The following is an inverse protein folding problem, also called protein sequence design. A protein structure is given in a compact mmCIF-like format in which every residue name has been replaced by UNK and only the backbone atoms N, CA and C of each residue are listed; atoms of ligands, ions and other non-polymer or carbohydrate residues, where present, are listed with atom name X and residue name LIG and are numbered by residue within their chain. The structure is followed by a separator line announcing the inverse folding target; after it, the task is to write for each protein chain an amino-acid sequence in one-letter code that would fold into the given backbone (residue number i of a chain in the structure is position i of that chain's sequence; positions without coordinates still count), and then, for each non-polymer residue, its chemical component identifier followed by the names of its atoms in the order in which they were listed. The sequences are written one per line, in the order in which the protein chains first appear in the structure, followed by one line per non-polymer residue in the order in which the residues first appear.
data_IF_289951150387
#
_entry.id   IF_289951150387
#
_cell.length_a   1.000
_cell.length_b   1.000
_cell.length_c   1.000
_cell.angle_alpha   90.00
_cell.angle_beta   90.00
_cell.angle_gamma   90.00
#
_symmetry.space_group_name_H-M   'P 1'
#
loop_
_entity.id
_entity.type
_entity.pdbx_description
1 polymer ?
#
# COMPACT_ATOMS: atom_id res chain seq x y z
N UNK A 1 3.63 -7.30 19.55
CA UNK A 1 3.28 -6.25 18.63
C UNK A 1 4.79 -5.87 18.21
N UNK A 2 4.80 -6.91 16.88
CA UNK A 2 6.05 -6.89 16.08
C UNK A 2 6.22 -5.36 15.55
N UNK A 3 6.98 -4.72 15.82
CA UNK A 3 7.14 -3.08 15.63
C UNK A 3 7.76 -3.06 14.24
N UNK A 4 7.62 -2.42 13.15
CA UNK A 4 8.38 -2.23 12.11
C UNK A 4 9.70 -1.70 12.48
N UNK A 5 10.89 -2.91 11.93
CA UNK A 5 11.93 -3.15 12.03
C UNK A 5 13.17 -2.04 11.86
N UNK A 6 12.91 -0.53 12.58
CA UNK A 6 14.11 0.22 11.90
C UNK A 6 15.54 -0.20 11.17
N UNK A 7 16.23 0.01 10.78
CA UNK A 7 17.54 -0.57 10.44
C UNK A 7 18.49 0.39 11.11
N UNK A 8 18.50 0.31 12.74
CA UNK A 8 19.11 0.68 13.72
C UNK A 8 21.15 0.80 13.20
N UNK A 9 21.54 -0.12 12.07
CA UNK A 9 22.88 -0.44 12.15
C UNK A 9 23.14 0.96 10.89
N UNK A 10 22.09 0.40 9.59
CA UNK A 10 22.03 1.74 8.78
C UNK A 10 22.22 2.78 9.08
N UNK A 11 21.49 3.65 9.71
CA UNK A 11 21.22 5.28 10.46
C UNK A 11 22.72 5.25 10.97
N UNK A 12 23.41 4.54 11.86
CA UNK A 12 24.85 4.48 12.71
C UNK A 12 25.54 4.64 12.16
N UNK A 13 25.76 3.90 10.56
CA UNK A 13 26.66 3.57 9.36
C UNK A 13 26.36 5.09 8.69
N UNK A 14 25.90 5.68 8.61
CA UNK A 14 25.46 7.10 7.33
C UNK A 14 25.69 8.23 8.64
N UNK A 15 25.45 8.49 9.96
CA UNK A 15 25.69 9.10 11.01
C UNK A 15 27.60 9.00 11.29
N UNK A 16 27.86 7.75 11.24
CA UNK A 16 29.58 7.69 11.32
C UNK A 16 30.10 8.44 9.86
N UNK A 17 29.86 8.06 8.76
CA UNK A 17 30.55 7.94 7.33
C UNK A 17 30.50 9.93 7.09
N UNK A 18 29.12 10.81 7.98
CA UNK A 18 29.50 11.81 7.71
C UNK A 18 30.12 12.62 9.08
N UNK A 19 30.51 11.56 9.94
CA UNK A 19 31.40 12.17 10.92
C UNK A 19 30.48 12.77 12.01
N UNK A 20 29.39 12.46 11.93
CA UNK A 20 27.81 13.55 12.69
C UNK A 20 27.10 11.94 13.68
N UNK A 21 26.73 12.57 14.89
CA UNK A 21 26.41 11.94 16.08
C UNK A 21 24.46 11.81 16.03
N UNK A 22 24.15 11.08 16.80
CA UNK A 22 22.82 10.66 17.12
C UNK A 22 22.57 12.08 17.90
N UNK A 23 23.70 12.56 18.89
CA UNK A 23 23.14 13.70 19.66
C UNK A 23 22.93 15.31 18.72
N UNK A 24 24.01 15.37 17.51
CA UNK A 24 23.98 16.22 16.52
C UNK A 24 22.76 16.24 15.81
N UNK A 25 22.24 15.00 15.57
CA UNK A 25 20.62 14.78 14.76
C UNK A 25 19.74 14.96 15.35
N UNK A 26 19.82 15.03 16.80
CA UNK A 26 18.81 15.25 17.79
C UNK A 26 18.71 16.94 18.23
N UNK A 27 19.99 17.50 18.28
CA UNK A 27 19.93 18.99 17.84
C UNK A 27 19.66 19.42 16.64
N UNK A 28 19.60 19.10 15.14
CA UNK A 28 18.93 19.28 14.31
C UNK A 28 17.99 19.34 13.92
N UNK A 29 16.86 17.84 14.49
CA UNK A 29 15.46 17.64 14.66
C UNK A 29 14.73 18.38 15.56
N UNK A 30 15.45 19.26 16.48
CA UNK A 30 14.63 19.93 17.79
C UNK A 30 14.01 18.72 18.64
N UNK A 31 14.71 17.79 18.79
CA UNK A 31 14.34 16.53 19.67
C UNK A 31 15.29 16.22 20.87
N UNK A 32 14.65 15.21 21.84
CA UNK A 32 15.11 15.09 22.97
C UNK A 32 16.29 13.87 22.43
N UNK A 33 17.60 13.60 22.69
CA UNK A 33 18.11 12.46 22.56
C UNK A 33 17.96 11.05 22.68
N UNK A 34 16.63 11.65 23.90
CA UNK A 34 16.04 10.07 24.25
C UNK A 34 15.11 9.46 22.63
N UNK A 35 14.38 10.73 22.66
CA UNK A 35 13.45 10.41 21.44
C UNK A 35 13.85 9.88 20.04
N UNK A 36 15.36 10.61 20.01
CA UNK A 36 16.08 9.69 18.52
C UNK A 36 16.40 8.35 18.95
N UNK A 37 17.04 7.73 20.22
CA UNK A 37 17.78 6.76 20.28
C UNK A 37 16.13 5.99 19.84
N UNK A 38 14.92 5.76 20.85
CA UNK A 38 13.76 5.37 20.33
C UNK A 38 12.93 5.18 19.44
N UNK A 39 13.38 6.20 18.77
CA UNK A 39 12.96 6.51 17.05
C UNK A 39 13.89 5.22 16.34
N UNK A 40 15.29 5.54 16.14
CA UNK A 40 15.93 4.59 15.44
C UNK A 40 16.05 2.88 16.03
N UNK A 41 15.73 2.83 17.62
CA UNK A 41 15.21 1.55 18.32
C UNK A 41 14.06 0.77 17.61
N UNK A 42 13.13 1.65 16.77
CA UNK A 42 11.90 0.92 16.32
C UNK A 42 11.01 1.26 17.67
N UNK A 43 11.56 1.89 18.71
CA UNK A 43 9.98 2.19 19.83
C UNK A 43 9.15 3.36 19.74
N UNK A 44 9.50 4.36 18.59
CA UNK A 44 9.11 5.37 18.48
C UNK A 44 8.73 5.43 16.97
N UNK A 45 7.45 5.75 16.26
CA UNK A 45 7.57 5.52 14.79
C UNK A 45 7.91 6.81 14.41
N UNK A 46 8.98 7.14 13.22
CA UNK A 46 9.26 8.26 12.69
C UNK A 46 8.41 9.00 11.94
N UNK A 47 7.73 10.49 11.90
CA UNK A 47 7.13 11.12 11.20
C UNK A 47 7.68 11.09 9.75
N UNK A 48 6.91 11.75 8.79
CA UNK A 48 7.32 12.10 7.10
C UNK A 48 8.26 13.33 7.44
N UNK A 49 8.31 13.98 8.49
CA UNK A 49 8.95 15.59 8.46
C UNK A 49 10.09 14.32 8.91
N UNK A 50 10.00 14.29 9.77
CA UNK A 50 11.29 13.88 10.40
C UNK A 50 12.13 12.80 9.36
N UNK A 51 11.68 12.45 8.49
CA UNK A 51 12.34 11.69 7.59
C UNK A 51 12.58 12.94 6.18
N UNK A 52 12.25 13.68 5.57
CA UNK A 52 12.50 14.66 5.31
C UNK A 52 13.64 15.25 5.70
N UNK A 53 13.36 15.38 6.73
CA UNK A 53 14.35 16.30 7.73
C UNK A 53 16.11 15.85 8.00
N UNK A 54 15.79 13.98 8.24
CA UNK A 54 17.11 13.22 8.29
C UNK A 54 17.58 12.82 7.06
N UNK A 55 16.74 13.01 5.93
CA UNK A 55 17.76 12.91 4.56
C UNK A 55 17.79 14.06 4.42
N UNK A 56 17.78 15.75 4.60
CA UNK A 56 18.49 16.53 4.55
C UNK A 56 19.83 16.72 4.97
N UNK A 57 19.37 16.36 6.04
CA UNK A 57 20.62 16.09 7.94
C UNK A 57 22.08 15.02 7.11
N UNK A 58 21.56 13.88 6.32
CA UNK A 58 22.72 12.82 5.86
C UNK A 58 22.73 13.40 4.61
N UNK A 59 22.39 14.44 3.80
CA UNK A 59 22.34 14.72 2.57
C UNK A 59 22.22 13.55 1.61
N UNK A 60 20.94 12.52 1.83
CA UNK A 60 20.81 11.45 1.01
C UNK A 60 19.63 11.85 0.40
N UNK A 61 18.87 10.87 -0.17
CA UNK A 61 17.39 10.79 -1.06
C UNK A 61 16.58 10.31 0.43
N UNK A 62 15.71 10.58 0.32
CA UNK A 62 14.60 10.61 1.07
C UNK A 62 13.85 8.88 1.11
N UNK A 63 14.26 8.48 -0.34
CA UNK A 63 13.53 6.98 -0.75
C UNK A 63 14.61 6.04 0.11
N UNK A 64 16.48 6.12 0.16
CA UNK A 64 17.14 5.75 1.05
C UNK A 64 16.45 5.81 2.42
N UNK A 65 16.42 6.71 3.23
CA UNK A 65 15.54 6.89 4.64
C UNK A 65 14.53 6.17 4.58
N UNK A 66 13.59 6.09 3.67
CA UNK A 66 12.20 5.66 3.42
C UNK A 66 12.79 3.71 3.84
N UNK A 67 13.34 3.13 3.05
CA UNK A 67 13.75 2.02 2.73
C UNK A 67 13.76 1.38 4.02
N UNK A 68 15.12 2.07 4.74
CA UNK A 68 15.63 1.94 5.85
C UNK A 68 14.94 1.57 7.73
N UNK A 69 13.90 2.86 7.24
CA UNK A 69 12.57 3.08 8.03
C UNK A 69 11.82 1.81 8.75
N UNK A 70 11.18 1.55 6.89
CA UNK A 70 10.39 0.21 6.73
C UNK A 70 11.27 -1.30 7.56
N UNK A 71 12.63 -1.64 7.67
CA UNK A 71 13.22 -2.68 7.93
C UNK A 71 12.91 -3.67 6.96
N UNK A 72 12.97 -3.11 5.47
CA UNK A 72 13.59 -4.12 4.51
C UNK A 72 12.53 -3.77 3.08
N UNK A 73 12.86 -4.17 1.85
CA UNK A 73 11.87 -3.86 0.58
C UNK A 73 10.93 -5.10 0.71
N UNK A 74 10.47 -4.82 2.04
CA UNK A 74 9.11 -5.00 1.66
C UNK A 74 7.97 -4.77 0.56
N UNK A 75 7.57 -5.27 -0.75
CA UNK A 75 7.18 -4.64 -1.86
C UNK A 75 5.77 -3.76 -1.63
N UNK A 76 5.06 -3.91 -2.39
CA UNK A 76 3.41 -3.14 -2.64
C UNK A 76 2.71 -3.96 -1.73
N UNK A 77 3.05 -5.59 -1.68
CA UNK A 77 2.68 -6.65 -1.02
C UNK A 77 2.14 -6.17 0.78
N UNK A 78 0.93 -5.84 1.29
CA UNK A 78 0.46 -6.26 2.54
C UNK A 78 0.53 -7.46 2.99
N UNK A 79 0.85 -7.51 4.32
CA UNK A 79 1.32 -8.48 5.43
C UNK A 79 0.37 -9.80 5.09
N UNK A 80 -1.12 -9.01 4.79
CA UNK A 80 -2.20 -10.04 5.12
C UNK A 80 -2.70 -10.74 3.35
N UNK A 81 -1.76 -10.21 2.35
CA UNK A 81 -2.54 -10.38 0.67
C UNK A 81 -1.81 -11.82 0.53
N UNK A 82 -2.61 -12.88 0.45
CA UNK A 82 -1.92 -13.77 -0.23
C UNK A 82 -1.50 -13.94 -1.59
N UNK A 83 -0.11 -14.11 -1.89
CA UNK A 83 -0.15 -13.33 -3.52
C UNK A 83 -0.70 -14.13 -4.35
N UNK A 84 -1.28 -13.21 -5.22
CA UNK A 84 -2.09 -14.18 -6.65
C UNK A 84 -1.41 -15.29 -6.96
N UNK A 85 -1.71 -16.17 -6.59
CA UNK A 85 -1.64 -17.09 -7.44
C UNK A 85 -2.53 -17.31 -9.19
N UNK A 86 -1.84 -17.11 -10.09
CA UNK A 86 -2.49 -17.39 -11.84
C UNK A 86 -3.08 -18.88 -11.22
N UNK A 87 -4.64 -18.98 -11.01
CA UNK A 87 -5.08 -20.48 -11.70
C UNK A 87 -4.37 -20.78 -12.78
N UNK A 88 -3.71 -22.07 -12.50
CA UNK A 88 -3.16 -22.53 -13.89
C UNK A 88 -3.96 -22.34 -15.27
N UNK A 89 -3.18 -21.99 -16.09
CA UNK A 89 -4.35 -21.81 -17.45
C UNK A 89 -5.32 -22.73 -18.26
N UNK A 90 -6.23 -22.57 -17.43
CA UNK A 90 -7.21 -23.57 -17.90
C UNK A 90 -7.37 -23.46 -19.78
N UNK A 91 -6.83 -24.82 -19.87
CA UNK A 91 -7.11 -25.33 -21.70
C UNK A 91 -8.25 -25.05 -21.80
N UNK A 92 -8.87 -24.26 -22.92
CA UNK A 92 -10.03 -24.69 -23.42
C UNK A 92 -10.63 -26.26 -23.60
N UNK A 93 -11.07 -26.42 -22.85
CA UNK A 93 -12.27 -27.53 -23.46
C UNK A 93 -14.02 -27.30 -23.24
N UNK A 94 -14.41 -27.52 -24.79
CA UNK A 94 -15.67 -26.92 -24.95
C UNK A 94 -16.77 -27.27 -24.31
N UNK A 95 -18.31 -27.19 -24.08
CA UNK A 95 -19.15 -27.32 -23.36
C UNK A 95 -19.70 -28.93 -23.62
N UNK A 96 -19.49 -29.47 -22.57
CA UNK A 96 -20.22 -30.85 -22.41
C UNK A 96 -20.98 -31.10 -21.07
N UNK A 97 -22.13 -31.16 -21.04
CA UNK A 97 -23.28 -31.10 -20.20
C UNK A 97 -22.79 -32.26 -19.17
N UNK A 98 -23.17 -32.16 -17.91
CA UNK A 98 -24.17 -33.45 -17.41
C UNK A 98 -22.68 -33.06 -16.24
N UNK A 99 -23.20 -32.51 -15.16
CA UNK A 99 -23.86 -32.88 -13.45
C UNK A 99 -23.14 -33.96 -12.73
N UNK A 100 -22.26 -33.29 -11.09
CA UNK A 100 -22.36 -33.32 -9.79
C UNK A 100 -22.23 -32.51 -9.18
N UNK A 101 -22.75 -31.79 -7.65
CA UNK A 101 -22.43 -30.49 -6.93
C UNK A 101 -21.60 -30.92 -5.80
N UNK A 102 -20.20 -30.49 -5.88
CA UNK A 102 -20.06 -29.89 -4.83
C UNK A 102 -20.35 -28.27 -4.69
N UNK A 103 -21.49 -28.40 -3.70
CA UNK A 103 -22.13 -26.94 -3.17
C UNK A 103 -20.42 -26.46 -2.76
N UNK A 104 -20.11 -25.67 -3.31
CA UNK A 104 -19.23 -24.53 -2.75
C UNK A 104 -20.16 -23.26 -2.17
N UNK A 105 -20.93 -23.36 -1.17
CA UNK A 105 -22.01 -21.97 -0.85
C UNK A 105 -21.32 -20.87 -1.49
N UNK A 106 -22.59 -20.44 -2.11
CA UNK A 106 -22.17 -19.13 -2.98
C UNK A 106 -21.84 -18.34 -1.93
N UNK A 107 -20.69 -17.62 -2.18
CA UNK A 107 -20.48 -16.56 -0.95
C UNK A 107 -21.29 -15.77 -0.83
N UNK A 108 -20.99 -15.22 0.80
CA UNK A 108 -22.08 -14.48 1.07
C UNK A 108 -22.09 -13.29 0.83
N UNK A 109 -21.25 -12.37 0.01
CA UNK A 109 -21.24 -10.99 -1.01
C UNK A 109 -22.08 -11.42 -2.17
N UNK A 110 -22.25 -12.22 -2.69
CA UNK A 110 -23.13 -12.60 -3.99
C UNK A 110 -24.36 -12.35 -3.72
N UNK A 111 -25.16 -11.70 -4.24
CA UNK A 111 -26.43 -11.26 -3.75
C UNK A 111 -27.06 -10.67 -2.62
N UNK A 112 -25.91 -10.24 -1.88
CA UNK A 112 -26.25 -9.03 -0.97
C UNK A 112 -26.80 -7.80 -1.37
N UNK A 113 -26.67 -7.61 -2.30
CA UNK A 113 -27.15 -6.71 -2.87
C UNK A 113 -28.36 -6.13 -4.20
N UNK A 114 -28.77 -7.74 -4.21
CA UNK A 114 -30.22 -8.19 -4.90
C UNK A 114 -31.19 -7.40 -4.60
N UNK A 115 -31.96 -6.48 -5.80
CA UNK A 115 -32.99 -6.09 -5.11
C UNK A 115 -32.66 -4.40 -4.65
N UNK A 116 -31.71 -4.10 -4.22
CA UNK A 116 -31.05 -2.80 -4.44
C UNK A 116 -30.95 -1.88 -5.11
N UNK A 117 -31.51 -2.42 -6.48
CA UNK A 117 -31.48 -1.73 -7.73
C UNK A 117 -32.61 -2.42 -8.58
N UNK A 118 -33.75 -1.29 -8.49
CA UNK A 118 -35.33 -1.30 -9.51
C UNK A 118 -35.06 -0.66 -10.63
N UNK A 119 -34.81 -1.58 -11.89
CA UNK A 119 -34.34 -1.24 -13.25
C UNK A 119 -36.60 -1.09 -13.62
N UNK A 120 -37.01 -0.15 -14.04
CA UNK A 120 -38.22 -0.18 -14.88
C UNK A 120 -38.48 -0.86 -15.91
N UNK A 121 -39.41 -1.58 -15.89
CA UNK A 121 -39.36 -2.39 -17.29
C UNK A 121 -38.64 -1.83 -18.57
N UNK A 122 -39.26 -0.67 -18.80
CA UNK A 122 -39.27 0.01 -20.04
C UNK A 122 -37.81 0.85 -20.49
N UNK A 123 -37.09 0.48 -19.25
CA UNK A 123 -35.33 1.34 -19.62
C UNK A 123 -34.86 0.53 -19.83
N UNK A 124 -33.97 0.80 -20.82
CA UNK A 124 -32.77 0.07 -22.05
C UNK A 124 -31.83 0.33 -21.53
N UNK A 125 -31.28 -0.71 -20.64
CA UNK A 125 -29.92 -0.37 -19.94
C UNK A 125 -28.30 -0.32 -21.04
N UNK A 126 -28.49 -1.05 -21.81
CA UNK A 126 -28.01 -1.17 -23.39
C UNK A 126 -27.55 0.06 -24.30
N UNK A 127 -28.10 0.99 -24.46
CA UNK A 127 -28.14 2.28 -24.89
C UNK A 127 -26.98 2.64 -24.44
N UNK A 128 -25.75 3.53 -24.77
CA UNK A 128 -25.00 4.82 -23.98
C UNK A 128 -26.15 5.51 -23.48
N UNK A 129 -25.99 5.73 -22.17
CA UNK A 129 -26.59 6.62 -21.40
C UNK A 129 -26.13 8.08 -22.33
N UNK A 130 -27.32 9.03 -22.59
CA UNK A 130 -27.32 10.17 -23.77
C UNK A 130 -27.14 11.19 -22.99
N UNK A 131 -26.34 11.97 -21.97
CA UNK A 131 -25.55 12.85 -20.97
C UNK A 131 -25.48 14.33 -22.37
N UNK A 132 -26.06 15.34 -21.92
CA UNK A 132 -25.75 16.53 -22.21
C UNK A 132 -23.94 16.62 -22.35
N UNK A 133 -23.16 16.43 -21.05
CA UNK A 133 -21.70 16.18 -20.99
C UNK A 133 -21.02 15.23 -21.86
N UNK A 134 -21.49 14.54 -22.34
CA UNK A 134 -20.84 13.82 -23.59
C UNK A 134 -20.50 14.32 -25.07
N UNK A 135 -21.39 15.33 -24.95
CA UNK A 135 -20.93 16.36 -26.31
C UNK A 135 -20.24 16.78 -26.34
N UNK A 136 -20.29 17.75 -25.25
CA UNK A 136 -19.31 19.40 -24.57
C UNK A 136 -18.18 19.09 -24.25
N UNK A 137 -17.05 17.65 -24.16
CA UNK A 137 -15.96 17.30 -23.58
C UNK A 137 -15.01 17.19 -25.02
N UNK A 138 -15.47 16.90 -26.11
CA UNK A 138 -14.80 16.52 -27.77
C UNK A 138 -15.01 17.47 -28.85
N UNK A 139 -16.13 18.60 -28.66
CA UNK A 139 -16.77 19.38 -29.40
C UNK A 139 -16.65 20.59 -29.59
N UNK A 140 -15.52 21.83 -28.76
CA UNK A 140 -14.99 22.87 -28.75
C UNK A 140 -14.01 22.98 -29.62
#
# INVERSE_FOLDING_TARGET
MTGDQIDKSWFSQQLKRKGKSQADLARFLNLDRSAVTRMLNGDRNMSVEEQDRIAEYLEIPVGDVALHRRGGVAGFSENNQTAYSEPAPSGRSGPEAGNASTAESRHPIFGCMKGTITVMPDVDLTKPVDFEWGEKLYNE
#
